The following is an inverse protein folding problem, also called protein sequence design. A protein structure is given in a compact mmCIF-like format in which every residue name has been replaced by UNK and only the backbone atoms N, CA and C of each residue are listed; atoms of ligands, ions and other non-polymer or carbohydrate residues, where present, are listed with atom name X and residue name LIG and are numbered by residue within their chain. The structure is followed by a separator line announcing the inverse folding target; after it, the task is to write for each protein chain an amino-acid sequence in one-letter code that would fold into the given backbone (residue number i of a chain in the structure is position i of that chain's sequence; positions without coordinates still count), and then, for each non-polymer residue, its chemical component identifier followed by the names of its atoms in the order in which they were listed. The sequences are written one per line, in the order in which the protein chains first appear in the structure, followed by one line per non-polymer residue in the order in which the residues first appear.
data_IF_219058438911
#
_entry.id   IF_219058438911
#
_cell.length_a   1.000
_cell.length_b   1.000
_cell.length_c   1.000
_cell.angle_alpha   90.00
_cell.angle_beta   90.00
_cell.angle_gamma   90.00
#
_symmetry.space_group_name_H-M   'P 1'
#
loop_
_entity.id
_entity.type
_entity.pdbx_description
1 polymer ?
#
# COMPACT_ATOMS: atom_id res chain seq x y z
N UNK A 1 -7.04 -6.42 26.50
CA UNK A 1 -5.38 -7.04 26.19
C UNK A 1 -5.90 -6.69 24.38
N UNK A 2 -4.69 -5.80 23.75
CA UNK A 2 -4.93 -5.67 22.02
C UNK A 2 -4.50 -6.52 21.60
N UNK A 3 -5.29 -7.31 20.88
CA UNK A 3 -5.16 -8.57 19.70
C UNK A 3 -3.60 -8.22 19.06
N UNK A 4 -2.81 -8.63 19.38
CA UNK A 4 -1.28 -8.93 18.87
C UNK A 4 -1.17 -9.46 17.53
N UNK A 5 -2.38 -10.20 17.08
CA UNK A 5 -2.64 -11.22 16.10
C UNK A 5 -2.50 -10.35 14.73
N UNK A 6 -3.18 -9.42 14.74
CA UNK A 6 -3.18 -8.60 13.42
C UNK A 6 -1.77 -8.29 13.08
N UNK A 7 -0.85 -7.77 14.11
CA UNK A 7 0.14 -6.95 13.15
C UNK A 7 1.75 -7.69 12.87
N UNK A 8 1.11 -9.04 13.30
CA UNK A 8 2.32 -10.10 12.86
C UNK A 8 2.71 -10.35 11.50
N UNK A 9 3.74 -10.26 10.86
CA UNK A 9 3.63 -10.14 9.29
C UNK A 9 3.59 -11.74 8.76
N UNK A 10 3.36 -11.52 7.58
CA UNK A 10 2.61 -13.09 6.49
C UNK A 10 3.78 -12.92 5.79
N UNK A 11 4.61 -14.32 5.48
CA UNK A 11 5.25 -14.33 3.90
C UNK A 11 4.72 -15.27 3.25
N UNK A 12 4.71 -15.04 2.12
CA UNK A 12 3.89 -15.80 1.36
C UNK A 12 4.54 -16.57 0.53
N UNK A 13 4.58 -18.16 0.38
CA UNK A 13 5.91 -18.39 -0.82
C UNK A 13 5.32 -18.77 -2.08
N UNK A 14 5.38 -18.81 -2.95
CA UNK A 14 5.06 -19.52 -4.49
C UNK A 14 5.83 -20.47 -4.68
N UNK A 15 5.99 -21.43 -4.91
CA UNK A 15 6.99 -21.80 -5.83
C UNK A 15 6.75 -23.70 -5.96
N UNK A 16 6.66 -24.03 -6.94
CA UNK A 16 6.13 -25.49 -7.21
C UNK A 16 7.73 -26.80 -6.60
N UNK A 17 8.78 -26.54 -5.99
CA UNK A 17 9.57 -27.36 -5.94
C UNK A 17 8.86 -27.31 -3.90
N UNK A 18 8.94 -28.54 -3.22
CA UNK A 18 8.17 -28.36 -1.92
C UNK A 18 9.64 -28.94 -1.47
N UNK A 19 11.10 -28.62 -1.49
CA UNK A 19 12.52 -28.58 -0.96
C UNK A 19 12.35 -26.99 -0.53
N UNK A 20 11.97 -26.28 -1.81
CA UNK A 20 12.50 -24.66 -1.76
C UNK A 20 11.36 -24.26 -0.71
N UNK A 21 10.09 -24.73 -0.33
CA UNK A 21 9.44 -23.67 0.41
C UNK A 21 9.54 -24.32 1.46
N UNK A 22 9.90 -25.52 2.03
CA UNK A 22 10.45 -26.62 3.13
C UNK A 22 11.43 -25.62 3.77
N UNK A 23 12.63 -24.78 3.05
CA UNK A 23 13.59 -24.58 2.93
C UNK A 23 13.64 -22.88 3.81
N UNK A 24 12.73 -22.33 2.92
CA UNK A 24 12.33 -20.80 3.24
C UNK A 24 11.53 -20.84 4.30
N UNK A 25 10.67 -21.73 4.65
CA UNK A 25 9.58 -21.75 5.63
C UNK A 25 10.80 -22.14 6.85
N UNK A 26 11.73 -22.86 7.22
CA UNK A 26 12.63 -23.04 7.66
C UNK A 26 13.52 -21.72 8.16
N UNK A 27 13.70 -21.13 7.06
CA UNK A 27 14.27 -19.62 6.96
C UNK A 27 13.94 -18.82 7.43
N UNK A 28 12.87 -18.52 7.47
CA UNK A 28 11.78 -17.40 7.94
C UNK A 28 11.33 -17.58 9.44
N UNK A 29 11.20 -18.91 9.59
CA UNK A 29 10.64 -19.39 11.17
C UNK A 29 12.04 -19.18 12.23
N UNK A 30 12.73 -19.57 11.54
CA UNK A 30 14.13 -19.32 12.66
C UNK A 30 14.62 -17.62 12.79
N UNK A 31 13.97 -16.53 12.06
CA UNK A 31 14.16 -15.21 12.46
C UNK A 31 12.70 -14.65 13.23
N UNK A 32 11.47 -15.72 13.68
CA UNK A 32 10.23 -15.47 14.43
C UNK A 32 9.68 -14.69 12.97
N UNK A 33 9.50 -15.12 11.22
CA UNK A 33 8.39 -14.54 10.30
C UNK A 33 7.70 -16.11 10.44
N UNK A 34 6.33 -15.25 10.17
CA UNK A 34 5.26 -16.69 9.50
C UNK A 34 5.38 -16.59 8.40
N UNK A 35 4.98 -17.80 7.71
CA UNK A 35 4.84 -18.31 6.52
C UNK A 35 4.01 -19.09 6.02
N UNK A 36 2.98 -18.74 4.58
CA UNK A 36 1.94 -19.82 3.89
C UNK A 36 2.74 -19.95 3.25
N UNK A 37 2.64 -21.53 2.54
CA UNK A 37 3.69 -21.99 1.36
C UNK A 37 2.22 -22.32 0.40
N UNK A 38 2.48 -22.37 -0.78
CA UNK A 38 1.77 -22.64 -2.23
C UNK A 38 2.48 -23.27 -3.56
N UNK A 39 2.12 -24.50 -4.03
CA UNK A 39 2.31 -25.01 -4.58
C UNK A 39 2.25 -24.73 -6.19
N UNK A 40 1.24 -23.90 -6.59
CA UNK A 40 0.88 -23.28 -7.47
C UNK A 40 0.90 -21.13 -7.18
N UNK A 41 0.40 -20.35 -8.45
CA UNK A 41 0.01 -19.25 -8.07
C UNK A 41 -1.69 -18.96 -7.99
N UNK A 42 -2.01 -20.70 -8.95
CA UNK A 42 -3.52 -20.73 -8.60
C UNK A 42 -4.02 -20.62 -7.17
N UNK A 43 -3.25 -21.58 -6.29
CA UNK A 43 -3.69 -21.49 -5.31
C UNK A 43 -3.58 -20.80 -4.36
N UNK A 44 -2.44 -19.91 -4.76
CA UNK A 44 -2.59 -18.58 -3.59
C UNK A 44 -3.33 -17.51 -4.15
N UNK A 45 -4.01 -17.15 -5.47
CA UNK A 45 -4.86 -16.46 -5.72
C UNK A 45 -6.48 -16.85 -4.66
N UNK A 46 -6.53 -18.19 -5.26
CA UNK A 46 -7.56 -19.31 -4.72
C UNK A 46 -7.76 -18.80 -3.02
N UNK A 47 -6.40 -19.16 -2.35
CA UNK A 47 -6.58 -18.61 -0.72
C UNK A 47 -7.10 -17.55 -0.41
N UNK A 48 -7.36 -16.51 -1.19
CA UNK A 48 -7.70 -15.15 -0.35
C UNK A 48 -6.44 -14.67 0.20
N UNK A 49 -6.73 -13.35 0.34
CA UNK A 49 -4.84 -12.61 1.06
C UNK A 49 -5.73 -12.20 2.53
N UNK A 50 -5.15 -12.22 3.70
CA UNK A 50 -5.31 -11.62 4.82
C UNK A 50 -4.79 -10.18 5.13
N UNK A 51 -5.44 -9.48 5.99
CA UNK A 51 -5.24 -8.05 6.45
C UNK A 51 -3.92 -7.69 7.06
N UNK A 52 -3.24 -8.77 7.08
CA UNK A 52 -1.95 -8.39 7.99
C UNK A 52 -0.40 -8.15 6.70
N UNK A 53 -0.03 -7.27 7.32
CA UNK A 53 1.09 -7.04 6.46
C UNK A 53 1.66 -8.17 5.92
N UNK A 54 2.49 -8.00 4.93
CA UNK A 54 3.29 -8.54 4.31
C UNK A 54 4.00 -9.02 3.17
N UNK A 55 4.51 -9.61 2.76
CA UNK A 55 4.96 -9.99 1.15
C UNK A 55 4.99 -11.34 0.53
N UNK A 56 4.95 -11.72 -1.02
CA UNK A 56 5.17 -12.31 -1.55
C UNK A 56 6.73 -12.79 -1.98
N UNK A 57 6.70 -14.40 -1.77
CA UNK A 57 8.40 -14.64 -2.65
C UNK A 57 7.63 -15.65 -3.35
N UNK A 58 7.91 -15.67 -4.65
CA UNK A 58 7.50 -16.33 -6.04
C UNK A 58 8.88 -16.88 -6.66
N UNK A 59 8.54 -18.15 -7.10
CA UNK A 59 9.11 -18.38 -8.35
C UNK A 59 9.15 -17.86 -9.74
N UNK A 60 9.81 -17.22 -10.91
CA UNK A 60 9.21 -16.54 -11.82
C UNK A 60 8.62 -17.94 -12.75
N UNK A 61 9.19 -19.04 -12.86
CA UNK A 61 9.11 -20.39 -13.54
C UNK A 61 7.70 -21.08 -12.45
N UNK A 62 6.67 -20.84 -13.15
CA UNK A 62 5.92 -21.97 -11.83
C UNK A 62 5.14 -22.42 -13.32
N UNK A 63 4.81 -23.82 -12.76
CA UNK A 63 4.07 -24.59 -14.13
C UNK A 63 2.76 -24.05 -14.23
N UNK A 64 2.10 -23.42 -14.14
CA UNK A 64 0.64 -22.44 -14.28
C UNK A 64 0.31 -21.50 -14.85
N UNK A 65 1.75 -20.43 -14.28
CA UNK A 65 1.52 -18.98 -14.31
C UNK A 65 3.04 -18.73 -14.22
N UNK A 66 3.56 -17.48 -15.04
CA UNK A 66 4.77 -16.73 -15.08
C UNK A 66 4.82 -15.93 -14.05
N UNK A 67 5.70 -15.75 -13.08
CA UNK A 67 5.85 -15.12 -11.96
C UNK A 67 5.64 -13.46 -12.14
N UNK A 68 6.44 -13.18 -13.81
CA UNK A 68 5.56 -11.63 -14.64
C UNK A 68 4.06 -11.37 -14.61
N UNK A 69 3.67 -12.60 -15.00
CA UNK A 69 2.14 -12.19 -15.00
C UNK A 69 1.25 -12.66 -13.83
N UNK A 70 1.63 -13.31 -12.77
CA UNK A 70 1.24 -13.46 -12.09
C UNK A 70 1.36 -12.00 -10.44
N UNK A 71 2.74 -11.26 -11.24
CA UNK A 71 2.47 -9.91 -10.51
C UNK A 71 1.46 -8.69 -11.15
N UNK A 72 1.40 -9.32 -12.75
CA UNK A 72 0.12 -8.12 -13.52
C UNK A 72 -1.11 -8.64 -12.98
N UNK A 73 -1.10 -9.78 -12.78
CA UNK A 73 -2.87 -10.14 -12.50
C UNK A 73 -2.97 -9.39 -10.41
N UNK A 74 -1.67 -10.19 -9.88
CA UNK A 74 -1.94 -9.12 -8.56
C UNK A 74 -2.49 -7.30 -8.77
N UNK A 75 -1.46 -6.90 -9.33
CA UNK A 75 -2.09 -5.20 -9.86
C UNK A 75 -3.51 -5.18 -10.37
N UNK A 76 -4.10 -6.44 -11.26
CA UNK A 76 -5.61 -6.35 -11.71
C UNK A 76 -6.61 -6.41 -10.11
N UNK A 77 -6.52 -7.46 -9.77
CA UNK A 77 -7.47 -7.87 -8.72
C UNK A 77 -6.72 -7.05 -7.11
N UNK A 78 -6.20 -6.07 -7.09
CA UNK A 78 -6.46 -4.89 -6.15
C UNK A 78 -5.18 -5.76 -5.10
N UNK A 79 -4.37 -6.67 -5.54
CA UNK A 79 -3.51 -7.24 -4.33
C UNK A 79 -2.05 -6.22 -4.59
N UNK A 80 -2.01 -5.76 -3.39
CA UNK A 80 -0.95 -4.66 -3.13
C UNK A 80 0.63 -4.65 -2.38
N UNK A 81 0.28 -6.36 -2.23
CA UNK A 81 1.85 -7.36 -1.67
C UNK A 81 2.99 -7.20 -2.52
N UNK A 82 3.76 -6.19 -1.78
CA UNK A 82 5.09 -6.73 -2.49
C UNK A 82 5.61 -7.98 -2.86
N UNK A 83 5.87 -7.60 -3.69
CA UNK A 83 6.91 -9.18 -4.39
C UNK A 83 8.11 -8.85 -4.97
N UNK A 84 8.89 -10.04 -3.80
CA UNK A 84 10.21 -10.73 -4.22
C UNK A 84 10.46 -12.22 -5.17
N UNK A 85 10.94 -11.67 -6.29
CA UNK A 85 11.28 -12.89 -7.27
C UNK A 85 12.40 -13.68 -7.37
N UNK A 86 11.89 -14.89 -7.24
CA UNK A 86 13.23 -15.56 -7.12
C UNK A 86 13.25 -16.64 -8.52
N UNK A 87 14.55 -16.86 -9.02
CA UNK A 87 14.43 -17.62 -9.95
C UNK A 87 16.05 -18.50 -10.36
N UNK A 88 16.12 -19.82 -10.83
CA UNK A 88 16.71 -20.45 -10.96
C UNK A 88 17.51 -20.26 -12.61
N UNK A 89 17.15 -19.35 -13.35
CA UNK A 89 17.10 -18.65 -15.03
C UNK A 89 16.95 -16.96 -14.70
N UNK A 90 18.37 -16.45 -14.30
CA UNK A 90 17.95 -14.74 -14.14
C UNK A 90 18.98 -14.46 -15.30
N UNK A 91 17.88 -13.92 -16.50
CA UNK A 91 18.97 -12.85 -17.39
C UNK A 91 18.14 -11.60 -17.00
N UNK A 92 19.64 -10.61 -17.53
CA UNK A 92 19.32 -9.35 -16.73
C UNK A 92 17.81 -8.35 -17.70
N UNK A 93 17.33 -8.44 -18.99
CA UNK A 93 15.86 -7.99 -19.44
C UNK A 93 14.94 -8.54 -18.48
N UNK A 94 15.03 -9.86 -17.63
CA UNK A 94 13.68 -10.39 -16.83
C UNK A 94 13.38 -9.79 -15.45
N UNK A 95 15.06 -9.29 -15.05
CA UNK A 95 15.49 -8.68 -13.68
C UNK A 95 14.74 -7.58 -13.48
N UNK A 96 15.27 -6.64 -15.01
CA UNK A 96 14.62 -5.26 -15.13
C UNK A 96 13.27 -5.39 -15.33
N UNK A 97 12.36 -6.36 -16.00
CA UNK A 97 11.35 -6.44 -16.28
C UNK A 97 10.49 -6.78 -14.94
N UNK A 98 11.07 -7.06 -13.98
CA UNK A 98 10.30 -7.56 -12.96
C UNK A 98 10.37 -6.39 -11.55
N UNK A 99 12.03 -5.73 -11.97
CA UNK A 99 11.99 -4.17 -11.59
C UNK A 99 10.85 -3.06 -11.48
N UNK A 100 11.08 -3.10 -13.34
CA UNK A 100 10.21 -1.78 -13.45
C UNK A 100 8.55 -2.25 -13.22
N UNK A 101 7.81 -3.76 -12.94
CA UNK A 101 6.77 -3.79 -12.82
C UNK A 101 6.39 -3.74 -11.01
N UNK A 102 7.73 -3.02 -10.44
CA UNK A 102 7.33 -2.97 -9.02
C UNK A 102 7.55 -3.96 -8.24
N UNK A 103 8.56 -5.07 -8.44
CA UNK A 103 9.13 -5.95 -7.44
C UNK A 103 9.98 -5.25 -6.64
N UNK A 104 10.06 -5.87 -5.07
CA UNK A 104 10.90 -5.59 -4.55
C UNK A 104 12.59 -5.76 -4.94
N UNK A 105 12.51 -6.63 -4.84
CA UNK A 105 14.06 -7.59 -5.56
C UNK A 105 13.31 -8.75 -5.98
N UNK A 106 15.02 -9.13 -6.67
CA UNK A 106 14.96 -10.36 -7.57
C UNK A 106 16.04 -11.27 -7.36
N UNK A 107 16.36 -12.52 -6.80
CA UNK A 107 16.84 -12.79 -7.08
C UNK A 107 17.35 -14.49 -7.54
N UNK A 108 18.50 -14.30 -8.12
CA UNK A 108 19.21 -15.73 -9.26
C UNK A 108 19.29 -16.84 -7.97
N UNK A 109 18.67 -17.72 -8.04
CA UNK A 109 18.98 -19.33 -7.44
C UNK A 109 20.30 -19.84 -7.72
N UNK A 110 21.15 -20.16 -6.71
CA UNK A 110 21.18 -20.66 -5.92
C UNK A 110 21.62 -18.55 -5.16
N UNK A 111 20.81 -18.64 -3.74
CA UNK A 111 20.72 -17.08 -3.30
C UNK A 111 21.38 -17.45 -1.99
N UNK A 112 22.05 -16.52 -1.31
CA UNK A 112 22.34 -16.57 0.46
C UNK A 112 21.26 -16.30 0.86
N UNK A 113 20.88 -17.02 2.27
CA UNK A 113 19.93 -16.81 3.19
C UNK A 113 20.00 -15.35 3.43
N UNK A 114 20.63 -14.74 3.51
CA UNK A 114 21.42 -13.23 3.99
C UNK A 114 20.07 -12.00 3.23
N UNK A 115 20.64 -12.60 1.40
CA UNK A 115 19.57 -11.81 0.52
C UNK A 115 18.37 -11.85 0.59
N UNK A 116 17.89 -13.13 0.83
CA UNK A 116 16.28 -13.59 0.87
C UNK A 116 16.32 -12.55 2.10
N UNK A 117 16.16 -12.46 3.07
CA UNK A 117 16.08 -12.14 4.32
C UNK A 117 16.34 -10.65 4.05
N UNK A 118 16.61 -10.04 3.86
CA UNK A 118 17.10 -8.53 3.61
C UNK A 118 16.06 -7.91 2.53
N UNK A 119 15.75 -9.02 1.46
CA UNK A 119 15.01 -8.88 0.50
C UNK A 119 13.16 -8.65 1.38
N UNK A 120 13.04 -9.46 2.16
CA UNK A 120 11.89 -9.92 2.75
C UNK A 120 11.60 -8.88 3.71
N UNK A 121 12.43 -8.23 4.03
CA UNK A 121 12.16 -7.66 5.49
C UNK A 121 12.01 -6.00 4.79
N UNK A 122 12.67 -5.85 3.74
CA UNK A 122 12.39 -4.60 2.53
C UNK A 122 11.22 -4.69 2.45
N UNK A 123 10.45 -5.91 1.93
CA UNK A 123 9.29 -5.71 1.35
C UNK A 123 7.92 -6.00 2.08
N UNK A 124 8.54 -6.28 3.81
CA UNK A 124 7.43 -5.94 5.18
C UNK A 124 7.63 -4.47 5.06
N UNK A 125 8.60 -4.04 5.22
CA UNK A 125 8.33 -2.96 5.72
C UNK A 125 7.91 -1.70 4.75
N UNK A 126 8.51 -1.66 3.31
CA UNK A 126 7.07 -1.25 1.91
C UNK A 126 5.66 -1.20 2.17
N UNK A 127 5.21 -2.93 2.87
CA UNK A 127 3.33 -2.97 2.76
C UNK A 127 3.04 -2.32 3.92
N UNK A 128 3.73 -2.42 5.44
CA UNK A 128 3.94 -1.35 6.81
C UNK A 128 3.57 -0.22 6.52
N UNK A 129 4.55 0.66 5.36
CA UNK A 129 4.33 2.42 5.51
C UNK A 129 2.97 2.35 4.20
N UNK A 130 3.03 1.25 3.26
CA UNK A 130 1.98 1.44 2.58
C UNK A 130 0.23 1.44 3.34
N UNK A 131 0.32 0.73 4.50
CA UNK A 131 -1.11 0.18 5.04
C UNK A 131 -1.02 1.62 5.84
N UNK A 132 -0.17 2.59 6.54
CA UNK A 132 -0.02 3.18 7.48
C UNK A 132 -0.63 4.63 6.31
N UNK A 133 0.15 4.73 5.15
CA UNK A 133 -0.04 6.13 4.86
C UNK A 133 -2.38 5.60 3.98
N UNK A 134 -2.26 4.47 3.80
CA UNK A 134 -3.52 4.04 2.79
C UNK A 134 -4.16 4.53 4.30
N UNK A 135 -4.16 4.23 5.50
CA UNK A 135 -5.11 4.28 6.55
C UNK A 135 -5.33 5.29 6.85
N UNK A 136 -4.48 6.50 6.91
CA UNK A 136 -4.80 7.71 7.30
C UNK A 136 -5.17 8.26 6.26
N UNK A 137 -5.25 8.30 4.81
CA UNK A 137 -5.60 8.30 3.65
C UNK A 137 -7.30 8.29 3.45
N UNK A 138 -7.75 6.70 4.33
CA UNK A 138 -9.26 6.72 4.61
C UNK A 138 -9.82 7.22 5.53
N UNK A 139 -9.05 7.48 6.75
CA UNK A 139 -9.73 8.49 7.99
C UNK A 139 -10.09 9.81 7.23
N UNK A 140 -8.95 10.61 6.55
CA UNK A 140 -8.90 11.61 6.11
C UNK A 140 -10.38 11.61 4.99
N UNK A 141 -10.58 10.91 4.51
CA UNK A 141 -11.86 10.94 3.22
C UNK A 141 -12.95 10.52 4.40
N UNK A 142 -12.99 9.62 5.38
CA UNK A 142 -14.17 10.33 6.31
C UNK A 142 -14.54 11.37 7.29
N UNK A 143 -13.37 12.26 7.50
CA UNK A 143 -13.36 13.06 7.72
C UNK A 143 -13.81 14.36 6.81
N UNK A 144 -13.57 14.45 6.01
CA UNK A 144 -14.05 14.73 4.75
C UNK A 144 -15.37 14.63 4.52
N UNK A 145 -15.85 13.42 4.44
CA UNK A 145 -17.20 12.95 4.64
C UNK A 145 -18.30 13.67 5.18
N UNK A 146 -17.69 14.11 6.13
CA UNK A 146 -18.64 14.78 7.67
C UNK A 146 -18.91 16.34 7.12
N UNK A 147 -18.12 16.64 6.52
CA UNK A 147 -18.55 18.12 5.78
C UNK A 147 -19.73 18.25 5.31
N UNK A 148 -20.18 19.29 5.96
CA UNK A 148 -21.54 20.19 4.89
C UNK A 148 -21.11 20.63 3.39
N UNK A 149 -22.02 20.52 2.33
CA UNK A 149 -21.29 21.11 1.12
C UNK A 149 -21.06 22.75 1.36
N UNK A 150 -21.41 23.74 2.29
CA UNK A 150 -20.89 24.79 2.30
C UNK A 150 -19.46 24.80 3.13
N UNK A 151 -18.71 23.49 3.79
CA UNK A 151 -17.78 23.73 4.60
C UNK A 151 -16.84 22.91 3.67
N UNK A 152 -17.21 22.09 2.79
CA UNK A 152 -16.38 21.77 1.78
C UNK A 152 -16.33 22.28 0.41
N UNK A 153 -17.17 23.37 0.34
CA UNK A 153 -16.87 24.43 -0.79
C UNK A 153 -16.08 25.74 -0.20
N UNK A 154 -16.51 25.72 0.61
CA UNK A 154 -14.98 26.83 1.65
C UNK A 154 -13.66 26.28 1.68
N UNK A 155 -13.50 24.99 2.59
CA UNK A 155 -12.56 24.27 2.19
C UNK A 155 -11.68 24.45 0.86
N UNK A 156 -12.40 23.89 -0.44
CA UNK A 156 -11.73 23.59 -1.25
C UNK A 156 -11.21 25.24 -1.98
N UNK A 157 -11.69 26.37 -1.79
CA UNK A 157 -11.63 27.67 -2.31
C UNK A 157 -10.60 28.13 -1.50
N UNK A 158 -10.41 27.87 -0.16
CA UNK A 158 -9.07 28.67 0.80
C UNK A 158 -7.96 27.67 0.52
N UNK A 159 -7.93 26.18 0.44
CA UNK A 159 -7.17 25.45 0.12
C UNK A 159 -6.45 25.70 -1.55
N UNK A 160 -6.95 26.34 -2.37
CA UNK A 160 -6.78 26.75 -3.68
C UNK A 160 -5.95 28.50 -3.75
N UNK A 161 -5.77 28.95 -2.47
CA UNK A 161 -5.33 30.27 -2.03
C UNK A 161 -6.26 31.22 -2.09
N UNK A 162 -7.56 31.44 -2.04
CA UNK A 162 -8.32 32.07 -1.97
C UNK A 162 -8.44 32.66 -0.67
N UNK A 163 -8.18 33.94 -0.43
CA UNK A 163 -8.85 35.14 0.79
C UNK A 163 -9.89 34.96 0.96
N UNK A 164 -10.64 35.03 2.04
CA UNK A 164 -11.77 34.86 2.85
C UNK A 164 -12.65 35.59 1.80
N UNK A 165 -12.56 36.83 1.49
CA UNK A 165 -12.94 38.44 0.87
C UNK A 165 -13.35 37.28 -0.97
N UNK A 166 -12.29 36.55 -1.14
CA UNK A 166 -12.49 35.94 -2.60
C UNK A 166 -13.77 34.95 -2.49
N UNK A 167 -13.66 34.34 -1.38
CA UNK A 167 -14.16 33.07 -0.52
C UNK A 167 -15.87 33.78 -0.89
N UNK A 168 -15.90 34.63 -0.03
CA UNK A 168 -16.80 35.70 0.08
C UNK A 168 -18.14 35.85 -1.14
N UNK A 169 -16.87 36.65 -2.02
CA UNK A 169 -17.69 36.45 -3.07
C UNK A 169 -18.15 35.71 -4.22
N UNK A 170 -17.23 34.61 -4.11
CA UNK A 170 -17.91 33.69 -5.17
C UNK A 170 -19.02 32.80 -4.88
N UNK A 171 -19.12 32.91 -3.36
CA UNK A 171 -20.02 32.27 -2.59
C UNK A 171 -21.39 33.02 -2.24
N UNK A 172 -21.34 34.03 -2.30
CA UNK A 172 -22.53 35.05 -2.28
C UNK A 172 -22.54 34.93 -0.62
N UNK A 173 -21.69 35.21 -0.11
CA UNK A 173 -22.22 34.74 1.58
C UNK A 173 -20.91 36.22 2.38
N UNK A 174 -20.85 36.48 3.65
CA UNK A 174 -19.93 37.43 4.17
C UNK A 174 -18.99 36.44 4.82
N UNK A 175 -17.96 37.60 4.62
CA UNK A 175 -16.89 37.34 5.29
C UNK A 175 -16.65 36.38 6.90
N UNK A 176 -17.18 36.96 7.73
CA UNK A 176 -17.82 36.55 9.20
C UNK A 176 -18.06 35.26 9.03
N UNK A 177 -19.42 34.73 7.42
CA UNK A 177 -19.71 33.00 7.31
C UNK A 177 -18.82 32.28 6.88
N UNK A 178 -17.80 33.05 5.76
CA UNK A 178 -16.67 32.37 5.41
C UNK A 178 -15.37 31.26 6.39
N UNK A 179 -15.06 32.71 7.46
CA UNK A 179 -14.19 32.37 8.58
C UNK A 179 -15.19 31.41 9.59
N UNK A 180 -16.76 31.12 9.90
CA UNK A 180 -17.40 30.12 10.75
C UNK A 180 -16.98 29.08 9.93
N UNK A 181 -17.13 28.66 8.52
CA UNK A 181 -17.77 27.31 7.94
C UNK A 181 -15.74 26.91 7.77
N UNK A 182 -14.75 27.94 7.70
CA UNK A 182 -13.30 27.51 7.30
C UNK A 182 -13.18 26.85 8.82
N UNK A 183 -13.52 27.42 10.30
CA UNK A 183 -13.28 26.94 11.43
C UNK A 183 -13.66 25.97 11.67
N UNK A 184 -14.99 25.38 11.19
CA UNK A 184 -15.83 24.21 11.44
C UNK A 184 -15.11 23.72 10.09
N UNK A 185 -14.83 23.53 8.95
CA UNK A 185 -14.04 22.44 8.09
C UNK A 185 -12.66 22.12 9.15
N UNK A 186 -12.12 23.15 9.12
CA UNK A 186 -10.62 22.60 10.28
C UNK A 186 -10.66 22.18 10.95
N UNK A 187 -11.33 22.18 12.11
CA UNK A 187 -12.26 20.94 12.87
C UNK A 187 -12.27 19.65 12.46
N UNK A 188 -13.32 19.91 11.76
CA UNK A 188 -13.62 18.18 11.39
C UNK A 188 -12.75 17.28 10.93
N UNK A 189 -12.01 18.52 9.93
CA UNK A 189 -10.62 17.77 9.47
C UNK A 189 -9.58 17.42 10.24
N UNK A 190 -9.49 18.01 11.44
CA UNK A 190 -8.35 17.56 12.24
C UNK A 190 -7.07 18.92 12.30
N UNK A 191 -7.55 19.87 11.36
CA UNK A 191 -6.35 20.78 11.11
C UNK A 191 -6.26 21.43 12.29
N UNK A 192 -4.64 21.74 12.76
CA UNK A 192 -4.61 23.28 13.20
C UNK A 192 -4.28 24.46 12.89
N UNK A 193 -3.76 24.20 11.42
CA UNK A 193 -3.45 24.95 10.60
C UNK A 193 -4.04 25.09 9.07
N UNK A 194 -3.76 26.42 8.71
CA UNK A 194 -4.24 26.03 6.60
C UNK A 194 -3.35 25.41 6.07
N UNK A 195 -2.48 24.87 6.41
CA UNK A 195 -1.28 24.62 5.80
C UNK A 195 -1.37 23.04 5.97
N UNK A 196 -1.75 22.34 7.40
CA UNK A 196 -2.79 21.26 7.53
C UNK A 196 -3.74 20.79 6.48
N UNK A 197 -4.43 21.83 6.46
CA UNK A 197 -5.55 22.01 5.84
C UNK A 197 -5.23 21.55 4.12
N UNK A 198 -4.39 22.10 3.58
CA UNK A 198 -3.87 22.27 1.96
C UNK A 198 -3.55 20.84 1.91
N UNK A 199 -2.16 20.50 2.72
CA UNK A 199 -2.02 18.45 2.44
C UNK A 199 -3.49 17.84 2.68
N UNK A 200 -4.28 18.08 3.19
CA UNK A 200 -5.19 17.30 4.12
C UNK A 200 -6.00 17.27 2.66
N UNK A 201 -6.31 18.29 1.99
CA UNK A 201 -6.74 18.77 1.07
C UNK A 201 -6.47 17.88 -0.61
N UNK A 202 -4.66 17.88 -0.77
CA UNK A 202 -4.25 17.11 -1.50
C UNK A 202 -4.58 15.66 -2.01
N UNK A 203 -5.06 14.90 0.14
CA UNK A 203 -5.21 13.80 -0.05
C UNK A 203 -6.87 13.46 -0.59
N UNK A 204 -7.60 14.22 -0.31
CA UNK A 204 -9.22 13.82 -0.44
C UNK A 204 -9.43 14.42 -2.00
N UNK A 205 -9.15 14.98 -2.71
CA UNK A 205 -9.11 15.51 -3.89
C UNK A 205 -9.00 14.10 -4.79
N UNK A 206 -10.06 14.00 -5.92
CA UNK A 206 -9.90 12.85 -6.41
C UNK A 206 -8.84 13.69 -7.57
N UNK A 207 -7.79 12.57 -7.84
CA UNK A 207 -6.47 12.68 -9.06
C UNK A 207 -7.80 13.43 -10.33
N UNK A 208 -7.68 14.50 -10.28
CA UNK A 208 -8.02 14.90 -11.91
C UNK A 208 -7.06 13.89 -13.21
N UNK A 209 -7.72 13.26 -13.58
CA UNK A 209 -7.15 12.52 -14.49
C UNK A 209 -6.74 13.30 -16.03
#
# INVERSE_FOLDING_TARGET
MPSHTRDTPVVHIVDDDALIRDALESLFESVGLNSQTYAAAGDFLAAGISDRPGCIVIDVRLPDMNGLEFQAQLSRTGVLLPVVMMTGYGDIPMSVRAMKRGAVDFLPKPFHDQDMLDAVMAAIERDRRRRITDGDAWQLQQRFATLTARERQVMLLVTAGKMNKQVAGDLGISEITVKIHRGAAMRKMGAQTLVDLVRMAGVVKPKQS
#
